data_IF_124659412912
#
_entry.id   IF_124659412912
#
_cell.length_a   1.000
_cell.length_b   1.000
_cell.length_c   1.000
_cell.angle_alpha   90.00
_cell.angle_beta   90.00
_cell.angle_gamma   90.00
#
_symmetry.space_group_name_H-M   'P 1'
#
loop_
_entity.id
_entity.type
_entity.pdbx_description
1 polymer ?
#
# COMPACT_ATOMS: atom_id res chain seq x y z
N UNK A 1 7.27 48.25 -75.03
CA UNK A 1 6.97 46.50 -75.67
C UNK A 1 7.39 45.80 -76.90
N UNK A 2 8.00 46.64 -77.46
CA UNK A 2 8.87 46.33 -79.03
C UNK A 2 10.45 45.93 -78.16
N UNK A 3 10.97 46.65 -76.84
CA UNK A 3 11.92 45.54 -76.75
C UNK A 3 12.06 43.75 -76.28
N UNK A 4 10.90 43.39 -75.63
CA UNK A 4 10.47 42.13 -75.24
C UNK A 4 10.24 41.61 -76.56
N UNK A 5 9.52 42.17 -77.48
CA UNK A 5 9.36 41.12 -78.84
C UNK A 5 10.40 41.33 -79.66
N UNK A 6 11.06 42.01 -79.65
CA UNK A 6 12.94 41.80 -80.46
C UNK A 6 13.80 41.00 -79.56
N UNK A 7 13.88 40.69 -78.67
CA UNK A 7 14.28 39.89 -77.73
C UNK A 7 13.75 38.52 -77.89
N UNK A 8 12.91 38.28 -77.95
CA UNK A 8 11.34 36.84 -78.28
C UNK A 8 12.22 36.55 -80.08
N UNK A 9 12.27 37.45 -80.81
CA UNK A 9 12.88 37.62 -81.93
C UNK A 9 14.67 37.11 -82.07
N UNK A 10 15.03 37.48 -81.62
CA UNK A 10 16.23 37.19 -81.17
C UNK A 10 17.05 35.83 -80.94
N UNK A 11 15.83 35.32 -79.80
CA UNK A 11 16.37 33.97 -78.93
C UNK A 11 15.42 32.67 -79.80
N UNK A 12 14.99 33.12 -81.31
CA UNK A 12 14.53 32.19 -81.98
C UNK A 12 13.02 30.88 -81.15
N UNK A 13 12.67 32.03 -79.97
CA UNK A 13 11.40 31.41 -79.11
C UNK A 13 10.16 31.34 -80.45
N UNK A 14 10.36 29.76 -80.92
CA UNK A 14 9.29 29.47 -81.76
C UNK A 14 8.04 29.27 -81.12
N UNK A 15 6.49 29.23 -81.82
CA UNK A 15 5.39 28.83 -80.90
C UNK A 15 5.74 26.68 -80.00
N UNK A 16 6.94 26.49 -80.87
CA UNK A 16 7.85 25.15 -80.33
C UNK A 16 8.23 25.42 -78.54
N UNK A 17 8.62 26.41 -78.37
CA UNK A 17 9.12 26.77 -77.12
C UNK A 17 7.20 26.36 -75.79
N UNK A 18 6.33 27.27 -76.13
CA UNK A 18 4.91 26.58 -75.65
C UNK A 18 4.42 25.47 -75.88
N UNK A 19 4.48 24.39 -76.44
CA UNK A 19 4.72 23.63 -76.53
C UNK A 19 5.31 22.46 -75.29
N UNK A 20 6.95 23.07 -76.02
CA UNK A 20 8.14 22.14 -74.86
C UNK A 20 7.48 22.88 -73.29
N UNK A 21 6.98 24.06 -73.19
CA UNK A 21 6.48 24.61 -71.46
C UNK A 21 5.24 23.55 -71.10
N UNK A 22 4.28 23.70 -72.11
CA UNK A 22 3.49 22.79 -71.47
C UNK A 22 3.71 21.08 -71.29
N UNK A 23 4.26 20.99 -72.22
CA UNK A 23 4.65 19.02 -71.68
C UNK A 23 5.78 19.15 -70.09
N UNK A 24 6.38 20.37 -70.19
CA UNK A 24 7.44 20.00 -68.98
C UNK A 24 6.21 20.56 -67.61
N UNK A 25 5.76 21.32 -68.02
CA UNK A 25 4.43 21.42 -67.04
C UNK A 25 3.47 20.49 -66.64
N UNK A 26 2.73 19.75 -67.39
CA UNK A 26 2.01 18.50 -67.43
C UNK A 26 2.55 17.12 -66.78
N UNK A 27 4.24 17.51 -67.48
CA UNK A 27 5.39 16.45 -66.94
C UNK A 27 5.34 16.69 -65.26
N UNK A 28 5.62 17.50 -65.16
CA UNK A 28 5.56 18.29 -63.28
C UNK A 28 4.17 17.73 -62.75
N UNK A 29 3.07 17.95 -62.90
CA UNK A 29 2.01 17.76 -62.54
C UNK A 29 1.66 16.18 -62.41
N UNK A 30 2.20 15.65 -63.44
CA UNK A 30 2.24 13.98 -63.14
C UNK A 30 3.48 13.32 -62.69
N UNK A 31 4.74 13.91 -62.38
CA UNK A 31 5.54 13.38 -61.31
C UNK A 31 5.21 13.96 -59.58
N UNK A 32 4.54 15.17 -59.67
CA UNK A 32 4.09 15.64 -58.54
C UNK A 32 3.23 14.56 -57.64
N UNK A 33 1.95 14.57 -58.71
CA UNK A 33 0.98 13.42 -58.54
C UNK A 33 1.36 12.16 -57.69
N UNK A 34 1.82 11.36 -58.95
CA UNK A 34 2.83 10.18 -58.81
C UNK A 34 3.60 9.51 -58.08
N UNK A 35 5.07 9.91 -57.95
CA UNK A 35 5.98 10.05 -57.49
C UNK A 35 6.35 10.48 -56.74
N UNK A 36 6.35 12.07 -56.58
CA UNK A 36 6.84 12.75 -55.14
C UNK A 36 5.35 12.68 -53.86
N UNK A 37 4.25 12.82 -54.19
CA UNK A 37 3.40 12.82 -53.08
C UNK A 37 3.56 11.13 -52.35
N UNK A 38 3.84 9.95 -53.00
CA UNK A 38 3.62 8.45 -52.87
C UNK A 38 5.02 9.12 -52.03
N UNK A 39 6.08 9.28 -52.31
CA UNK A 39 7.39 9.33 -51.79
C UNK A 39 6.83 9.98 -50.69
N UNK A 40 6.80 10.63 -50.04
CA UNK A 40 6.59 11.32 -49.30
C UNK A 40 5.83 10.67 -48.07
N UNK A 41 4.64 10.32 -48.77
CA UNK A 41 3.64 9.22 -47.86
C UNK A 41 4.58 8.23 -47.04
N UNK A 42 5.11 7.56 -47.96
CA UNK A 42 6.29 6.31 -47.50
C UNK A 42 7.19 6.70 -46.47
N UNK A 43 7.89 8.27 -47.16
CA UNK A 43 8.93 8.59 -45.79
C UNK A 43 8.17 9.05 -44.22
N UNK A 44 6.68 9.95 -44.36
CA UNK A 44 6.55 9.85 -43.39
C UNK A 44 5.68 8.66 -42.66
N UNK A 45 5.95 7.72 -43.52
CA UNK A 45 5.12 6.12 -42.35
C UNK A 45 6.68 5.50 -42.11
N UNK A 46 7.35 5.36 -42.53
CA UNK A 46 8.70 5.48 -42.07
C UNK A 46 9.37 5.90 -40.64
N UNK A 47 9.22 6.98 -40.89
CA UNK A 47 9.77 7.71 -39.81
C UNK A 47 8.27 7.43 -38.33
N UNK A 48 7.25 7.43 -38.99
CA UNK A 48 6.15 7.21 -37.92
C UNK A 48 6.40 5.41 -37.43
N UNK A 49 6.48 5.09 -37.99
CA UNK A 49 6.88 3.57 -37.51
C UNK A 49 8.02 3.26 -37.09
N UNK A 50 9.17 4.16 -37.34
CA UNK A 50 10.20 4.25 -36.23
C UNK A 50 10.26 4.58 -35.38
N UNK A 51 10.44 6.01 -35.62
CA UNK A 51 10.37 6.70 -34.13
C UNK A 51 8.98 6.91 -33.23
N UNK A 52 8.23 6.67 -34.09
CA UNK A 52 6.57 6.81 -32.73
C UNK A 52 7.09 5.48 -32.06
N UNK A 53 7.58 4.29 -32.87
CA UNK A 53 7.19 3.16 -32.30
C UNK A 53 8.25 3.18 -30.91
N UNK A 54 9.62 3.94 -30.94
CA UNK A 54 10.05 4.33 -29.52
C UNK A 54 9.46 5.22 -28.90
N UNK A 55 8.29 6.21 -29.13
CA UNK A 55 7.83 6.85 -28.21
C UNK A 55 6.88 6.13 -27.83
N UNK A 56 6.11 5.02 -28.08
CA UNK A 56 4.84 4.36 -28.05
C UNK A 56 5.54 3.24 -26.96
N UNK A 57 7.14 2.65 -27.29
CA UNK A 57 7.21 1.24 -26.55
C UNK A 57 8.27 2.16 -25.14
N UNK A 58 8.83 3.61 -24.96
CA UNK A 58 8.67 4.38 -23.48
C UNK A 58 7.76 4.52 -23.29
N UNK A 59 6.68 5.09 -23.44
CA UNK A 59 5.28 5.38 -23.20
C UNK A 59 4.97 3.88 -22.37
N UNK A 60 4.98 3.27 -22.79
CA UNK A 60 4.68 1.54 -22.06
C UNK A 60 5.11 1.33 -20.89
N UNK A 61 6.94 1.69 -21.30
CA UNK A 61 7.59 0.90 -20.51
C UNK A 61 7.60 2.21 -19.01
N UNK A 62 7.43 3.23 -19.53
CA UNK A 62 6.99 4.50 -18.33
C UNK A 62 5.75 4.20 -17.49
N UNK A 63 4.61 3.46 -18.04
CA UNK A 63 3.31 2.97 -17.59
C UNK A 63 3.06 2.22 -16.96
N UNK A 64 4.06 1.02 -17.19
CA UNK A 64 4.20 -0.04 -16.51
C UNK A 64 4.92 0.19 -15.43
N UNK A 65 6.49 1.20 -15.50
CA UNK A 65 7.02 1.01 -14.39
C UNK A 65 5.89 2.32 -12.92
N UNK A 66 5.35 2.91 -13.74
CA UNK A 66 4.73 3.77 -12.79
C UNK A 66 3.48 2.63 -12.21
N UNK A 67 3.00 1.89 -12.83
CA UNK A 67 1.70 0.65 -12.55
C UNK A 67 2.64 -0.01 -11.06
N UNK A 68 3.58 -0.57 -11.40
CA UNK A 68 4.69 -1.31 -10.30
C UNK A 68 5.07 -0.52 -9.29
N UNK A 69 5.47 0.14 -9.22
CA UNK A 69 5.57 1.50 -8.10
C UNK A 69 4.60 1.60 -7.18
N UNK A 70 3.15 1.81 -8.58
CA UNK A 70 1.55 2.16 -7.22
C UNK A 70 1.30 0.82 -6.78
N UNK A 71 1.29 -0.36 -7.27
CA UNK A 71 1.55 -1.55 -6.59
C UNK A 71 2.35 -2.05 -5.37
N UNK A 72 3.48 -1.89 -5.49
CA UNK A 72 4.51 -1.76 -4.41
C UNK A 72 4.11 -0.93 -3.25
N UNK A 73 3.92 0.54 -3.26
CA UNK A 73 3.28 1.43 -2.67
C UNK A 73 2.25 1.21 -1.94
N UNK A 74 0.84 0.39 -2.48
CA UNK A 74 -0.35 -0.46 -1.96
C UNK A 74 -0.02 -1.60 -1.07
N UNK A 75 1.19 -2.50 -1.50
CA UNK A 75 1.39 -3.68 -1.03
C UNK A 75 2.16 -3.20 0.62
N UNK A 76 3.21 -2.37 0.54
CA UNK A 76 3.71 -2.19 1.82
C UNK A 76 3.06 -0.59 2.33
N UNK A 77 2.03 0.10 2.12
CA UNK A 77 0.67 0.47 2.91
C UNK A 77 -0.12 -0.46 3.50
N UNK A 78 -0.41 -1.65 2.96
CA UNK A 78 -1.40 -2.52 3.12
C UNK A 78 -0.43 -3.84 4.21
N UNK A 79 0.57 -4.08 4.34
CA UNK A 79 1.36 -4.22 5.35
C UNK A 79 1.21 -3.71 6.70
N UNK A 80 1.91 -2.41 6.65
CA UNK A 80 1.46 -1.38 7.53
C UNK A 80 0.58 -1.44 8.14
N UNK A 81 -0.31 -1.37 7.58
CA UNK A 81 -1.74 -1.43 8.34
C UNK A 81 -2.35 -2.58 9.17
N UNK A 82 -2.03 -3.94 8.31
CA UNK A 82 -1.97 -5.05 9.10
C UNK A 82 -1.13 -5.12 9.99
N UNK A 83 0.08 -4.69 10.44
CA UNK A 83 0.93 -4.84 11.65
C UNK A 83 0.33 -4.04 12.40
N UNK A 84 0.11 -3.06 11.76
CA UNK A 84 -0.76 -1.87 12.91
C UNK A 84 -1.88 -2.37 13.83
N UNK A 85 -2.77 -2.82 13.08
CA UNK A 85 -3.85 -3.79 13.32
C UNK A 85 -3.16 -5.10 14.30
N UNK A 86 -2.72 -5.82 13.87
CA UNK A 86 -1.82 -7.12 14.90
C UNK A 86 -1.16 -6.40 16.24
N UNK A 87 -0.40 -5.21 16.09
CA UNK A 87 -0.01 -4.57 17.45
C UNK A 87 -1.14 -4.01 18.36
N UNK A 88 -2.01 -3.42 17.66
CA UNK A 88 -3.34 -2.51 18.38
C UNK A 88 -4.18 -4.01 19.24
N UNK A 89 -4.42 -5.15 18.70
CA UNK A 89 -5.04 -6.05 18.98
C UNK A 89 -4.21 -6.78 20.20
N UNK A 90 -2.89 -7.03 19.75
CA UNK A 90 -1.96 -7.73 20.45
C UNK A 90 -2.45 -6.96 21.90
N UNK A 91 -1.89 -5.62 21.82
CA UNK A 91 -2.08 -4.43 22.93
C UNK A 91 -2.99 -4.61 23.80
N UNK A 92 -4.52 -4.76 23.20
CA UNK A 92 -5.77 -4.54 23.67
C UNK A 92 -6.11 -6.21 24.60
N UNK A 93 -5.73 -6.96 23.80
CA UNK A 93 -5.70 -8.74 25.01
C UNK A 93 -4.63 -8.65 25.66
N UNK A 94 -3.72 -7.93 25.84
CA UNK A 94 -2.67 -7.73 26.47
C UNK A 94 -3.05 -7.05 28.00
N UNK A 95 -3.88 -5.95 27.73
CA UNK A 95 -4.47 -5.18 28.64
C UNK A 95 -5.50 -5.78 29.59
N UNK A 96 -6.36 -6.60 27.87
CA UNK A 96 -7.37 -7.44 29.42
C UNK A 96 -7.23 -8.77 29.57
N UNK A 97 -5.96 -9.70 29.14
CA UNK A 97 -5.28 -9.98 30.40
C UNK A 97 -4.68 -10.10 31.33
N UNK A 98 -4.48 -8.79 31.59
CA UNK A 98 -3.51 -8.34 32.48
C UNK A 98 -4.32 -7.68 33.03
N UNK A 99 -5.61 -7.00 33.43
CA UNK A 99 -6.71 -7.02 33.95
C UNK A 99 -7.43 -7.60 34.56
N UNK A 100 -7.73 -8.83 34.07
CA UNK A 100 -8.64 -10.36 34.45
C UNK A 100 -7.64 -11.07 35.54
N UNK A 101 -6.49 -11.04 35.23
CA UNK A 101 -5.31 -11.94 36.01
C UNK A 101 -5.24 -10.97 37.76
N UNK A 102 -5.14 -9.09 37.02
CA UNK A 102 -5.56 -7.96 38.84
C UNK A 102 -6.81 -8.63 39.66
N UNK A 103 -7.87 -9.06 38.17
CA UNK A 103 -8.88 -9.09 39.59
C UNK A 103 -8.99 -10.63 40.03
N UNK A 104 -8.71 -11.66 39.43
CA UNK A 104 -8.51 -12.88 40.66
C UNK A 104 -7.32 -12.59 41.04
N UNK A 105 -6.13 -12.00 41.43
CA UNK A 105 -5.43 -11.57 42.24
C UNK A 105 -6.14 -11.36 43.49
N UNK A 106 -6.80 -10.03 43.22
CA UNK A 106 -7.46 -9.27 43.92
C UNK A 106 -8.59 -10.23 44.91
N UNK A 107 -9.29 -10.97 43.93
CA UNK A 107 -10.52 -11.84 44.71
C UNK A 107 -9.90 -13.10 45.60
N UNK A 108 -8.79 -13.40 45.43
CA UNK A 108 -8.10 -14.34 46.07
C UNK A 108 -7.11 -13.89 47.04
N UNK A 109 -6.85 -12.55 46.99
CA UNK A 109 -6.37 -11.60 48.59
C UNK A 109 -7.72 -11.66 49.55
N UNK A 110 -8.60 -11.45 48.99
CA UNK A 110 -10.14 -11.49 49.08
C UNK A 110 -10.55 -12.47 50.15
N UNK A 111 -10.67 -13.50 49.59
CA UNK A 111 -10.73 -14.57 50.13
C UNK A 111 -9.48 -15.31 51.20
N UNK A 112 -8.31 -15.17 50.75
CA UNK A 112 -7.13 -15.59 51.72
C UNK A 112 -7.60 -15.09 53.12
N UNK A 113 -7.60 -13.83 52.91
CA UNK A 113 -7.55 -12.55 54.52
C UNK A 113 -8.91 -12.91 54.94
N UNK A 114 -10.32 -13.29 54.17
CA UNK A 114 -11.35 -13.85 54.76
C UNK A 114 -10.67 -15.32 55.58
N UNK A 115 -10.10 -16.44 54.49
CA UNK A 115 -9.61 -17.37 55.13
C UNK A 115 -9.19 -17.58 56.56
N UNK A 116 -8.04 -16.43 56.74
CA UNK A 116 -7.25 -16.35 57.72
C UNK A 116 -7.92 -15.77 59.08
N UNK A 117 -9.34 -14.74 58.80
CA UNK A 117 -9.80 -14.12 59.70
C UNK A 117 -10.78 -15.11 60.24
N UNK A 118 -11.45 -15.72 59.70
CA UNK A 118 -11.93 -17.28 60.19
C UNK A 118 -11.35 -18.35 60.68
N UNK A 119 -9.81 -18.38 59.97
CA UNK A 119 -9.13 -19.53 61.54
C UNK A 119 -8.66 -19.03 62.75
N UNK A 120 -8.25 -17.75 62.38
CA UNK A 120 -8.13 -17.05 63.69
C UNK A 120 -9.15 -16.75 64.59
N UNK A 121 -10.33 -16.85 64.32
CA UNK A 121 -11.91 -16.77 65.18
C UNK A 121 -12.05 -18.39 65.57
N UNK A 122 -11.50 -18.92 64.40
CA UNK A 122 -11.64 -20.74 65.13
C UNK A 122 -10.33 -21.09 66.18
N UNK A 123 -9.46 -20.56 66.07
CA UNK A 123 -8.27 -21.01 67.02
C UNK A 123 -8.67 -19.65 68.31
N UNK A 124 -9.37 -18.77 68.04
CA UNK A 124 -9.75 -18.44 69.98
C UNK A 124 -11.30 -18.90 70.27
N UNK A 125 -11.77 -19.73 69.74
CA UNK A 125 -13.14 -20.35 70.26
C UNK A 125 -12.26 -21.73 70.65
N UNK A 126 -11.50 -22.15 70.16
CA UNK A 126 -10.91 -23.39 70.08
C UNK A 126 -10.29 -23.33 71.85
N UNK A 127 -9.16 -22.10 71.45
CA UNK A 127 -8.09 -21.09 72.99
C UNK A 127 -9.21 -21.19 73.70
N UNK A 128 -10.52 -20.80 74.10
CA UNK A 128 -11.66 -20.31 75.19
C UNK A 128 -11.76 -22.00 75.10
N UNK A 129 -12.50 -22.91 74.77
CA UNK A 129 -12.87 -24.29 74.70
C UNK A 129 -11.79 -25.03 75.83
N UNK A 130 -10.38 -24.84 75.17
CA UNK A 130 -9.55 -25.45 75.80
C UNK A 130 -9.06 -24.88 77.66
N UNK A 131 -9.48 -23.92 77.39
CA UNK A 131 -9.07 -22.89 78.89
C UNK A 131 -10.17 -23.35 79.94
N UNK A 132 -11.26 -23.44 79.71
CA UNK A 132 -12.92 -23.88 80.23
C UNK A 132 -12.48 -25.72 80.68
N UNK A 133 -11.90 -26.37 79.49
CA UNK A 133 -11.73 -27.76 79.60
C UNK A 133 -10.47 -28.07 80.88
N UNK A 134 -9.35 -26.90 80.39
CA UNK A 134 -8.17 -26.81 81.36
C UNK A 134 -8.45 -26.32 83.02
N UNK A 135 -9.87 -25.37 82.94
CA UNK A 135 -9.87 -25.30 84.63
C UNK A 135 -11.15 -26.39 84.88
N UNK A 136 -11.46 -27.24 84.48
CA UNK A 136 -12.36 -28.33 84.78
C UNK A 136 -11.59 -29.62 85.08
N UNK A 137 -10.64 -29.58 84.61
CA UNK A 137 -9.30 -30.85 84.52
C UNK A 137 -8.62 -30.49 85.96
N UNK A 138 -8.08 -28.88 86.01
CA UNK A 138 -7.22 -28.83 87.24
C UNK A 138 -8.68 -29.12 88.70
N UNK A 139 -9.70 -28.36 88.55
CA UNK A 139 -10.19 -29.16 89.30
C UNK A 139 -10.82 -30.57 89.71
N UNK A 140 -10.64 -31.32 88.67
CA UNK A 140 -10.66 -32.60 89.12
C UNK A 140 -9.27 -33.23 89.31
N UNK A 141 -8.42 -32.45 89.06
CA UNK A 141 -7.11 -33.18 89.64
C UNK A 141 -7.06 -32.89 91.19
N UNK A 142 -7.06 -31.87 91.68
CA UNK A 142 -7.77 -31.13 92.90
C UNK A 142 -8.22 -32.24 93.86
N UNK A 143 -9.80 -32.59 93.08
CA UNK A 143 -10.38 -33.54 93.86
C UNK A 143 -9.69 -34.33 93.61
N UNK A 144 -9.16 -35.38 92.89
CA UNK A 144 -8.75 -36.41 93.18
C UNK A 144 -7.16 -36.36 94.31
N UNK A 145 -6.46 -35.04 94.26
CA UNK A 145 -5.49 -35.09 95.48
C UNK A 145 -6.19 -35.23 96.87
N UNK A 146 -6.91 -34.61 97.15
CA UNK A 146 -7.94 -34.38 98.38
C UNK A 146 -8.42 -35.66 98.92
N UNK A 147 -8.94 -36.51 97.99
CA UNK A 147 -9.00 -37.89 97.84
C UNK A 147 -8.10 -39.12 98.39
#
# INVERSE_FOLDING_TARGET
MDAILNIFKSLDIDQSFFYQFALVVVLYAVLRSLFFSKLQEVLDLREAKTTKMEDGALGKLKSADELAKKYKAKIDEAKSEAFAIIHKKKEEVVARESKTIKEHEKSLEVKATQERKEFESEIESKKTSILSQADSLSQELVTKIIQ
#
